data_IF_084470146203
#
_entry.id   IF_084470146203
#
_cell.length_a   1.000
_cell.length_b   1.000
_cell.length_c   1.000
_cell.angle_alpha   90.00
_cell.angle_beta   90.00
_cell.angle_gamma   90.00
#
_symmetry.space_group_name_H-M   'P 1'
#
loop_
_entity.id
_entity.type
_entity.pdbx_description
1 polymer ?
#
# COMPACT_ATOMS: atom_id res chain seq x y z
N UNK A 1 6.35 -6.35 7.60
CA UNK A 1 5.78 -4.94 7.53
C UNK A 1 5.92 -3.75 7.22
N UNK A 2 7.10 -3.06 8.31
CA UNK A 2 7.48 -1.50 7.72
C UNK A 2 7.42 -1.46 5.99
N UNK A 3 7.88 -2.45 5.63
CA UNK A 3 7.78 -2.32 3.59
C UNK A 3 6.37 -2.73 2.98
N UNK A 4 6.16 -3.62 3.80
CA UNK A 4 4.13 -3.86 3.41
C UNK A 4 3.23 -2.74 3.48
N UNK A 5 3.05 -2.07 4.86
CA UNK A 5 2.58 -1.00 5.63
C UNK A 5 3.91 0.06 4.93
N UNK A 6 3.61 0.45 3.70
CA UNK A 6 4.06 1.94 3.21
C UNK A 6 2.71 2.91 3.22
N UNK A 7 2.96 4.01 2.32
CA UNK A 7 2.34 5.49 2.44
C UNK A 7 0.97 5.13 1.45
N UNK A 8 0.89 3.74 0.98
CA UNK A 8 -0.59 3.32 0.45
C UNK A 8 -1.71 3.34 1.49
N UNK A 9 -1.43 2.90 2.47
CA UNK A 9 -2.28 2.06 3.41
C UNK A 9 -3.69 2.94 3.70
N UNK A 10 -2.94 4.79 4.42
CA UNK A 10 -4.62 5.88 4.47
C UNK A 10 -5.26 6.24 3.25
N UNK A 11 -4.55 5.51 2.08
CA UNK A 11 -5.37 6.28 0.99
C UNK A 11 -6.13 4.44 0.07
N UNK A 12 -5.64 3.40 0.90
CA UNK A 12 -6.61 2.48 0.27
C UNK A 12 -7.68 2.17 0.56
N UNK A 13 -8.69 2.31 1.64
CA UNK A 13 -9.87 2.85 1.52
C UNK A 13 -10.69 3.33 0.75
N UNK A 14 -10.30 4.42 0.95
CA UNK A 14 -11.11 6.03 -0.14
C UNK A 14 -10.17 4.81 -1.66
N UNK A 15 -9.45 4.63 -2.03
CA UNK A 15 -9.18 3.79 -3.41
C UNK A 15 -9.93 2.74 -3.61
N UNK A 16 -10.41 1.89 -2.82
CA UNK A 16 -11.26 0.78 -3.08
C UNK A 16 -12.30 1.37 -2.68
N UNK A 17 -13.11 2.20 -2.16
CA UNK A 17 -14.63 2.68 -1.92
C UNK A 17 -15.22 2.29 -3.33
N UNK A 18 -15.04 3.08 -4.24
CA UNK A 18 -15.50 2.83 -5.30
C UNK A 18 -16.07 1.53 -5.76
N UNK A 19 -15.52 0.45 -5.43
CA UNK A 19 -15.95 -1.08 -5.84
C UNK A 19 -16.77 -1.53 -4.32
N UNK A 20 -17.36 -0.56 -3.31
CA UNK A 20 -17.90 -1.01 -2.53
C UNK A 20 -17.48 -2.22 -1.62
N UNK A 21 -17.99 -3.07 -1.20
CA UNK A 21 -17.64 -4.41 -0.66
C UNK A 21 -17.33 -5.41 -0.88
N UNK A 22 -16.88 -5.42 -2.38
CA UNK A 22 -16.40 -6.44 -3.07
C UNK A 22 -15.03 -5.90 -3.26
N UNK A 23 -14.53 -4.96 -2.86
CA UNK A 23 -13.02 -5.14 -2.25
C UNK A 23 -12.46 -5.96 -0.99
N UNK A 24 -13.62 -6.10 -0.01
CA UNK A 24 -13.40 -7.09 1.04
C UNK A 24 -13.28 -8.35 0.34
N UNK A 25 -13.94 -9.01 -0.34
CA UNK A 25 -13.73 -10.28 -0.85
C UNK A 25 -12.29 -10.44 -1.32
N UNK A 26 -12.12 -9.41 -2.33
CA UNK A 26 -10.58 -8.95 -3.36
C UNK A 26 -9.69 -9.24 -1.96
N UNK A 27 -9.58 -8.51 -0.95
CA UNK A 27 -8.71 -8.30 0.30
C UNK A 27 -8.52 -10.23 0.44
N UNK A 28 -9.57 -10.35 0.76
CA UNK A 28 -9.33 -11.37 1.92
C UNK A 28 -8.80 -13.02 0.43
N UNK A 29 -9.29 -12.93 -1.13
CA UNK A 29 -8.88 -13.78 -1.70
C UNK A 29 -6.87 -13.24 -2.01
N UNK A 30 -6.56 -11.92 -2.05
CA UNK A 30 -5.33 -11.44 -2.14
C UNK A 30 -4.63 -12.01 -0.80
N UNK A 31 -5.13 -11.94 0.66
CA UNK A 31 -3.95 -11.59 1.46
C UNK A 31 -3.86 -13.67 1.45
N UNK A 32 -4.68 -14.34 1.08
CA UNK A 32 -4.53 -15.83 1.14
C UNK A 32 -2.93 -15.82 -0.01
N UNK A 33 -3.21 -15.24 -1.02
CA UNK A 33 -2.29 -15.34 -2.37
C UNK A 33 -0.89 -14.61 -1.60
N UNK A 34 -1.10 -13.84 -1.21
CA UNK A 34 0.17 -12.68 -0.60
C UNK A 34 1.12 -14.04 0.74
N UNK A 35 -0.07 -14.78 1.63
CA UNK A 35 0.35 -16.13 2.57
C UNK A 35 1.24 -16.95 1.31
N UNK A 36 0.62 -17.16 0.62
CA UNK A 36 1.09 -18.18 0.05
C UNK A 36 2.49 -17.72 -0.53
N UNK A 37 2.51 -17.04 -1.06
CA UNK A 37 3.76 -16.06 -1.82
C UNK A 37 4.82 -15.95 -0.64
N UNK A 38 4.31 -15.03 0.90
CA UNK A 38 5.19 -15.49 1.64
C UNK A 38 6.02 -16.81 2.14
N UNK A 39 4.90 -17.81 2.03
CA UNK A 39 5.70 -18.99 2.35
C UNK A 39 6.49 -20.04 1.36
N UNK A 40 6.38 -19.27 0.40
CA UNK A 40 7.06 -19.89 -1.09
C UNK A 40 8.93 -19.10 -0.85
N UNK A 41 8.52 -17.65 -0.22
CA UNK A 41 9.76 -16.66 -0.42
C UNK A 41 10.86 -17.64 0.54
N UNK A 42 9.67 -18.20 2.32
CA UNK A 42 10.25 -18.59 3.31
C UNK A 42 11.02 -20.05 2.52
N UNK A 43 10.06 -20.60 2.01
CA UNK A 43 11.24 -21.43 1.98
C UNK A 43 12.16 -21.94 0.86
N UNK A 44 11.96 -20.81 -0.03
CA UNK A 44 13.41 -20.43 -1.11
C UNK A 44 14.60 -20.15 0.06
N UNK A 45 14.21 -18.96 1.04
CA UNK A 45 15.25 -18.46 1.48
C UNK A 45 16.05 -19.59 2.57
N UNK A 46 15.35 -20.55 3.46
CA UNK A 46 15.37 -21.72 4.17
C UNK A 46 16.82 -22.83 2.77
N UNK A 47 15.96 -23.01 1.65
CA UNK A 47 16.71 -23.83 0.54
C UNK A 47 18.49 -22.85 0.32
N UNK A 48 18.54 -21.55 0.13
CA UNK A 48 19.37 -21.11 -0.64
C UNK A 48 19.22 -19.13 0.26
N UNK A 49 19.67 -19.32 1.83
CA UNK A 49 20.09 -18.19 2.62
C UNK A 49 20.65 -16.45 1.79
N UNK A 50 20.80 -16.65 0.60
CA UNK A 50 21.88 -15.61 -0.01
C UNK A 50 21.24 -14.38 -0.12
N UNK A 51 21.82 -13.70 -0.30
CA UNK A 51 21.56 -12.05 -0.25
C UNK A 51 20.62 -11.73 -1.83
N UNK A 52 19.53 -11.32 -1.24
CA UNK A 52 19.12 -10.89 -3.11
C UNK A 52 18.17 -11.24 -3.53
N UNK A 53 16.94 -11.90 -2.55
CA UNK A 53 15.63 -12.67 -2.70
C UNK A 53 15.26 -13.02 -4.49
N UNK A 54 14.46 -12.68 -4.93
CA UNK A 54 13.91 -12.97 -6.07
C UNK A 54 15.03 -13.23 -7.72
N UNK A 55 15.86 -12.66 -7.69
CA UNK A 55 16.88 -12.34 -8.41
C UNK A 55 17.63 -13.16 -8.06
N UNK A 56 17.72 -14.11 -7.11
CA UNK A 56 19.01 -14.96 -6.48
C UNK A 56 18.35 -16.69 -6.86
N UNK A 57 17.10 -16.64 -6.58
CA UNK A 57 16.15 -17.45 -6.82
C UNK A 57 16.23 -17.80 -8.41
N UNK A 58 15.78 -16.68 -9.25
CA UNK A 58 15.66 -16.76 -10.55
C UNK A 58 16.74 -17.37 -11.26
N UNK A 59 18.34 -16.51 -10.88
CA UNK A 59 19.27 -16.77 -11.56
C UNK A 59 19.53 -18.36 -10.99
N UNK A 60 19.47 -18.94 -10.23
CA UNK A 60 19.80 -20.20 -9.69
C UNK A 60 18.59 -21.21 -9.89
N UNK A 61 17.71 -21.04 -10.77
CA UNK A 61 17.02 -21.91 -11.61
C UNK A 61 16.70 -21.84 -12.77
N UNK A 62 16.88 -20.63 -13.59
CA UNK A 62 16.54 -20.39 -14.92
C UNK A 62 17.91 -19.99 -15.69
N UNK A 63 19.34 -19.61 -15.05
CA UNK A 63 20.37 -18.88 -15.34
C UNK A 63 20.03 -17.53 -15.14
N UNK A 64 21.36 -17.01 -16.38
CA UNK A 64 21.62 -15.69 -15.86
C UNK A 64 20.72 -14.47 -16.13
N UNK A 65 20.02 -15.27 -17.51
CA UNK A 65 18.90 -13.86 -18.66
C UNK A 65 18.01 -13.97 -17.66
N UNK A 66 17.51 -14.89 -16.65
CA UNK A 66 16.04 -14.88 -16.05
C UNK A 66 16.27 -13.67 -15.06
N UNK A 67 17.53 -14.34 -13.82
CA UNK A 67 17.92 -13.51 -13.39
C UNK A 67 18.19 -11.65 -13.67
N UNK A 68 18.69 -11.43 -14.76
CA UNK A 68 18.92 -10.21 -15.04
C UNK A 68 17.41 -9.93 -15.19
N UNK A 69 16.34 -10.42 -15.68
CA UNK A 69 14.79 -10.14 -15.84
C UNK A 69 14.47 -9.70 -14.46
N UNK A 70 14.38 -10.86 -13.61
CA UNK A 70 14.27 -10.14 -12.48
C UNK A 70 14.73 -9.39 -11.71
N UNK A 71 15.88 -9.27 -11.53
CA UNK A 71 16.33 -7.83 -10.87
C UNK A 71 16.18 -6.70 -12.26
N UNK A 72 16.26 -6.22 -13.19
CA UNK A 72 15.68 -5.49 -14.49
C UNK A 72 14.17 -4.85 -13.83
N UNK A 73 12.96 -5.83 -13.94
CA UNK A 73 11.92 -5.05 -13.35
C UNK A 73 11.55 -5.30 -12.38
N UNK A 74 12.13 -5.64 -11.13
CA UNK A 74 12.74 -5.36 -9.26
C UNK A 74 12.90 -3.40 -9.81
N UNK A 75 13.75 -3.19 -10.59
CA UNK A 75 14.37 -2.33 -10.25
C UNK A 75 13.65 -1.00 -10.93
N UNK A 76 13.01 -1.28 -11.70
CA UNK A 76 12.04 -0.54 -12.75
C UNK A 76 10.97 -0.32 -11.91
N UNK A 77 10.73 -1.01 -11.28
CA UNK A 77 9.40 -1.38 -10.30
C UNK A 77 9.22 -0.59 -8.67
N UNK A 78 10.29 -0.22 -8.50
CA UNK A 78 11.21 0.67 -7.36
C UNK A 78 10.99 2.14 -7.99
N UNK A 79 11.80 2.49 -9.15
CA UNK A 79 11.59 3.55 -9.60
C UNK A 79 10.41 4.13 -9.76
N UNK A 80 9.15 3.80 -10.15
CA UNK A 80 7.75 3.93 -9.98
C UNK A 80 7.26 4.08 -8.57
N UNK A 81 7.68 3.29 -7.88
CA UNK A 81 7.27 3.42 -6.31
C UNK A 81 7.32 4.67 -5.65
N UNK A 82 9.10 5.02 -6.20
CA UNK A 82 9.40 6.28 -5.18
C UNK A 82 8.52 7.43 -6.29
N UNK A 83 8.64 7.10 -7.29
CA UNK A 83 7.13 8.60 -7.74
C UNK A 83 6.51 8.42 -7.09
N UNK A 84 5.49 7.68 -6.86
CA UNK A 84 3.83 7.63 -6.54
C UNK A 84 4.20 7.89 -4.53
N UNK A 85 5.49 7.23 -4.06
CA UNK A 85 5.63 8.04 -2.53
C UNK A 85 6.27 9.29 -2.82
N UNK A 86 6.15 9.97 -3.50
CA UNK A 86 7.15 11.68 -3.88
C UNK A 86 5.34 12.66 -3.66
N UNK A 87 4.64 11.81 -4.42
CA UNK A 87 3.52 12.92 -4.79
C UNK A 87 2.60 12.65 -3.44
N UNK A 88 2.31 10.90 -3.04
CA UNK A 88 1.91 10.68 -2.04
C UNK A 88 2.22 11.94 -0.84
N UNK A 89 3.69 12.20 -0.49
CA UNK A 89 3.76 12.93 0.52
C UNK A 89 3.77 14.31 -0.09
N UNK A 90 3.75 15.01 -1.22
CA UNK A 90 2.54 16.57 -2.09
C UNK A 90 1.20 15.66 -0.90
N UNK A 91 0.36 15.10 -1.43
CA UNK A 91 -0.63 15.30 -0.98
C UNK A 91 -1.05 15.28 0.64
N UNK A 92 -0.12 14.33 1.32
CA UNK A 92 -0.35 15.07 3.23
C UNK A 92 0.16 16.80 3.23
N UNK A 93 1.07 17.01 2.47
CA UNK A 93 1.51 18.15 2.90
C UNK A 93 0.13 19.24 2.82
N UNK A 94 -0.35 19.29 2.09
CA UNK A 94 -1.85 19.84 1.16
C UNK A 94 -2.64 19.65 2.58
N UNK A 95 -2.83 18.71 3.12
CA UNK A 95 -3.87 18.60 4.15
C UNK A 95 -3.57 18.87 5.43
N UNK A 96 -2.38 18.87 5.68
CA UNK A 96 -1.61 19.66 6.90
C UNK A 96 -1.57 21.03 6.91
N UNK A 97 -1.19 21.85 5.50
CA UNK A 97 -1.15 23.31 5.26
C UNK A 97 -1.83 23.65 4.00
N UNK A 98 -3.64 23.93 4.01
CA UNK A 98 -4.15 24.06 3.22
C UNK A 98 -3.72 25.63 2.87
N UNK A 99 -4.07 26.08 1.34
CA UNK A 99 -4.01 26.93 0.80
C UNK A 99 -2.57 27.81 -0.01
N UNK A 100 -1.50 26.62 0.49
CA UNK A 100 -0.05 26.64 -0.24
C UNK A 100 0.34 25.82 -1.54
N UNK A 101 -0.40 25.72 -2.08
CA UNK A 101 -0.83 25.00 -3.35
C UNK A 101 0.07 25.43 -4.83
N UNK A 102 1.68 25.73 -4.26
CA UNK A 102 1.81 26.37 -5.74
C UNK A 102 3.31 25.45 -6.15
N UNK A 103 3.04 25.10 -7.52
CA UNK A 103 3.77 24.39 -8.31
C UNK A 103 5.16 24.12 -7.90
N UNK A 104 5.67 25.12 -7.83
CA UNK A 104 7.30 25.51 -6.67
C UNK A 104 7.22 24.82 -5.25
N UNK A 105 6.31 24.91 -4.54
CA UNK A 105 6.07 24.08 -3.20
C UNK A 105 5.77 22.30 -3.48
N UNK A 106 5.00 22.41 -4.23
CA UNK A 106 4.57 20.77 -4.63
C UNK A 106 6.09 20.11 -5.28
N UNK A 107 7.31 20.51 -6.07
CA UNK A 107 8.12 20.61 -6.50
C UNK A 107 9.31 19.96 -5.41
N UNK A 108 9.51 21.48 -4.51
CA UNK A 108 10.46 21.61 -3.34
C UNK A 108 9.83 20.16 -2.24
N UNK A 109 8.85 19.90 -1.89
CA UNK A 109 8.17 18.87 -1.23
C UNK A 109 8.23 17.56 -1.44
N UNK A 110 8.11 16.93 -2.98
CA UNK A 110 8.51 15.97 -3.70
C UNK A 110 9.73 15.42 -4.14
N UNK A 111 10.69 16.70 -4.30
CA UNK A 111 12.18 16.26 -4.14
C UNK A 111 12.63 15.83 -2.50
N UNK A 112 12.40 16.79 -1.65
CA UNK A 112 12.62 16.68 -0.38
C UNK A 112 12.32 15.36 0.00
N UNK A 113 11.20 14.37 0.06
CA UNK A 113 10.80 13.58 -0.02
C UNK A 113 11.25 12.42 -0.72
N UNK A 114 12.07 12.49 -2.03
CA UNK A 114 12.93 11.65 -2.33
C UNK A 114 14.35 11.77 -2.16
N UNK A 115 14.82 12.75 -1.60
CA UNK A 115 16.50 12.90 -1.56
C UNK A 115 16.80 12.91 -0.08
N UNK A 116 15.79 13.13 0.78
CA UNK A 116 16.40 12.73 2.21
C UNK A 116 16.41 11.70 2.68
N UNK A 117 15.81 10.25 2.37
CA UNK A 117 16.26 8.98 2.25
C UNK A 117 17.12 8.77 1.68
N UNK A 118 17.38 9.24 0.59
CA UNK A 118 18.80 8.90 -0.55
C UNK A 118 19.64 9.09 -0.11
N UNK A 119 20.02 10.26 1.08
CA UNK A 119 21.28 11.36 1.56
C UNK A 119 21.38 10.05 2.77
N UNK A 120 20.51 9.88 3.58
CA UNK A 120 20.38 8.75 4.77
C UNK A 120 20.60 7.67 4.19
N UNK A 121 20.36 7.02 3.31
CA UNK A 121 20.39 5.49 2.63
C UNK A 121 22.55 5.66 2.40
N UNK A 122 23.09 7.02 1.79
CA UNK A 122 24.19 6.98 1.21
C UNK A 122 25.31 7.14 2.76
N UNK A 123 24.59 7.40 4.10
CA UNK A 123 25.10 7.94 4.84
C UNK A 123 25.45 6.61 5.76
N UNK A 124 24.83 5.53 5.57
CA UNK A 124 25.29 4.30 6.04
C UNK A 124 23.88 3.03 6.67
N UNK A 125 23.72 1.83 6.19
CA UNK A 125 22.19 1.00 6.00
C UNK A 125 22.70 0.71 7.77
N UNK A 126 23.09 0.75 8.68
CA UNK A 126 22.86 0.56 10.25
C UNK A 126 21.39 2.08 10.45
N UNK A 127 21.30 3.33 10.25
CA UNK A 127 20.58 4.08 10.33
C UNK A 127 19.11 3.81 9.91
N UNK A 128 19.55 3.26 8.65
CA UNK A 128 18.18 3.15 7.34
C UNK A 128 17.52 2.11 8.11
N UNK A 129 17.63 0.86 9.27
CA UNK A 129 17.34 -0.27 9.96
C UNK A 129 16.34 0.43 10.80
N UNK A 130 17.31 1.70 11.41
CA UNK A 130 16.54 2.18 13.20
C UNK A 130 15.68 2.92 12.29
N UNK A 131 15.37 4.01 11.48
CA UNK A 131 14.82 4.86 11.02
C UNK A 131 13.64 3.82 10.47
N UNK A 132 13.53 2.96 9.46
CA UNK A 132 12.33 1.98 9.40
C UNK A 132 11.52 1.22 10.86
N UNK A 133 12.01 1.01 11.64
CA UNK A 133 11.90 0.50 12.62
C UNK A 133 10.79 1.60 13.49
N UNK A 134 11.36 2.76 13.32
CA UNK A 134 10.40 3.99 14.36
C UNK A 134 9.60 4.33 13.31
N UNK A 135 9.79 4.10 12.01
CA UNK A 135 8.59 4.94 10.88
C UNK A 135 7.76 3.78 10.74
N UNK A 136 8.16 2.60 11.12
CA UNK A 136 7.15 1.37 10.81
C UNK A 136 6.23 1.33 12.43
N UNK A 137 6.68 1.71 13.08
CA UNK A 137 5.15 1.90 15.10
C UNK A 137 4.89 3.34 14.82
N UNK A 138 5.93 4.13 14.38
CA UNK A 138 5.00 5.60 14.43
C UNK A 138 3.72 5.49 13.47
N UNK A 139 3.90 4.84 12.21
CA UNK A 139 2.50 4.45 11.37
C UNK A 139 1.34 3.27 11.80
N UNK A 140 2.26 2.66 12.74
CA UNK A 140 1.60 1.43 12.76
C UNK A 140 0.38 1.94 14.01
N UNK A 141 0.84 2.27 15.05
CA UNK A 141 0.04 2.99 16.63
C UNK A 141 -1.28 3.71 15.72
N UNK A 142 -0.99 4.65 14.78
CA UNK A 142 -2.01 5.70 14.97
C UNK A 142 -3.09 4.78 14.16
N UNK A 143 -2.72 3.91 13.10
CA UNK A 143 -3.48 3.16 12.31
C UNK A 143 -3.81 1.98 12.99
N UNK A 144 -3.29 1.61 13.97
CA UNK A 144 -4.15 0.32 14.79
C UNK A 144 -5.39 1.38 15.57
N UNK A 145 -4.54 2.27 15.83
CA UNK A 145 -6.12 3.10 17.19
C UNK A 145 -6.89 3.39 16.18
N UNK A 146 -7.27 4.09 14.73
CA UNK A 146 -7.88 4.13 13.74
C UNK A 146 -8.61 2.67 13.37
N UNK A 147 -8.10 1.62 12.89
CA UNK A 147 -8.79 0.47 13.55
C UNK A 147 -9.46 0.04 13.94
N UNK A 148 -8.96 0.17 15.27
CA UNK A 148 -9.52 -0.31 16.60
C UNK A 148 -10.92 0.64 17.22
N UNK A 149 -10.43 1.84 17.10
CA UNK A 149 -11.66 2.98 17.34
C UNK A 149 -12.95 3.45 16.65
N UNK A 150 -12.16 3.10 15.47
CA UNK A 150 -13.06 3.04 14.25
C UNK A 150 -14.75 1.77 14.79
N UNK A 151 -14.35 0.89 14.94
CA UNK A 151 -15.27 -0.68 15.21
C UNK A 151 -16.03 0.16 16.03
N UNK A 152 -15.59 0.70 17.26
CA UNK A 152 -16.60 1.24 18.05
C UNK A 152 -17.68 2.07 17.77
N UNK A 153 -17.62 2.87 16.45
CA UNK A 153 -18.36 3.50 15.77
C UNK A 153 -19.02 3.34 14.72
N UNK A 154 -18.91 1.82 14.09
CA UNK A 154 -19.25 1.12 13.18
C UNK A 154 -20.40 1.21 12.99
N UNK A 155 -21.35 1.67 11.90
CA UNK A 155 -22.81 1.86 11.43
C UNK A 155 -22.59 0.77 10.12
N UNK A 156 -23.41 -0.35 10.21
CA UNK A 156 -23.81 -0.86 8.82
C UNK A 156 -24.48 0.25 8.07
N UNK A 157 -24.92 0.76 8.31
CA UNK A 157 -25.54 1.61 7.14
C UNK A 157 -25.08 2.57 6.14
N UNK A 158 -23.41 2.81 6.66
CA UNK A 158 -22.40 3.32 6.11
C UNK A 158 -21.87 2.73 4.91
N UNK A 159 -22.21 0.92 4.78
CA UNK A 159 -21.63 -0.03 4.20
C UNK A 159 -22.55 0.33 2.55
N UNK A 160 -21.30 0.66 1.53
CA UNK A 160 -21.74 1.06 0.27
C UNK A 160 -22.30 -0.38 -0.39
N UNK A 161 -22.82 -0.68 -1.46
CA UNK A 161 -23.26 -1.55 -2.12
C UNK A 161 -22.34 -2.68 -2.35
N UNK A 162 -22.58 -4.01 -2.66
CA UNK A 162 -22.13 -5.09 -2.74
C UNK A 162 -21.11 -4.40 -4.47
N UNK A 163 -21.65 -3.56 -4.73
CA UNK A 163 -20.86 -3.24 -6.54
C UNK A 163 -21.76 -2.19 -6.77
N UNK A 164 -20.54 -0.87 -6.38
CA UNK A 164 -20.90 0.53 -6.25
C UNK A 164 -20.64 0.72 -7.93
N UNK A 165 -19.85 0.03 -8.49
CA UNK A 165 -18.73 0.64 -9.29
C UNK A 165 -19.57 0.24 -10.62
N UNK A 166 -20.68 -0.14 -10.82
CA UNK A 166 -21.77 -0.41 -11.86
C UNK A 166 -21.73 -1.23 -13.11
N UNK A 167 -20.17 -1.74 -13.05
CA UNK A 167 -19.71 -2.79 -14.43
C UNK A 167 -19.97 -3.98 -13.85
N UNK A 168 -19.26 -4.91 -13.67
CA UNK A 168 -19.61 -6.41 -13.87
C UNK A 168 -18.65 -6.75 -13.19
N UNK A 169 -19.37 -7.25 -11.61
CA UNK A 169 -18.59 -8.07 -10.12
C UNK A 169 -17.10 -8.40 -10.61
N UNK A 170 -16.82 -9.40 -12.06
CA UNK A 170 -15.43 -9.60 -12.29
C UNK A 170 -14.36 -8.35 -12.41
N UNK A 171 -14.91 -7.30 -13.05
CA UNK A 171 -14.28 -6.16 -13.38
C UNK A 171 -13.96 -5.28 -12.51
N UNK A 172 -15.02 -4.92 -11.71
CA UNK A 172 -14.72 -4.66 -10.31
C UNK A 172 -13.28 -5.06 -9.07
N UNK A 173 -14.39 -6.57 -8.97
CA UNK A 173 -12.93 -7.47 -8.42
C UNK A 173 -11.35 -7.52 -8.65
N UNK A 174 -11.09 -6.97 -10.22
CA UNK A 174 -10.35 -7.35 -10.84
C UNK A 174 -9.32 -5.89 -10.70
N UNK A 175 -10.20 -4.60 -10.65
CA UNK A 175 -9.68 -3.54 -10.19
C UNK A 175 -9.25 -3.22 -9.24
N UNK A 176 -9.54 -3.33 -7.75
CA UNK A 176 -9.64 -3.31 -6.49
C UNK A 176 -8.21 -4.27 -6.61
N UNK A 177 -8.44 -5.38 -7.07
CA UNK A 177 -7.81 -6.52 -6.50
C UNK A 177 -6.21 -5.81 -6.98
N UNK A 178 -6.17 -5.64 -8.55
CA UNK A 178 -4.73 -4.63 -8.58
C UNK A 178 -4.18 -3.60 -7.79
N UNK A 179 -5.31 -2.35 -7.00
CA UNK A 179 -4.91 -2.02 -6.02
C UNK A 179 -4.50 -2.59 -5.01
N UNK A 180 -4.59 -3.00 -4.55
CA UNK A 180 -4.65 -3.81 -3.55
C UNK A 180 -3.11 -5.24 -3.02
N UNK A 181 -3.03 -5.66 -4.48
CA UNK A 181 -1.59 -6.23 -4.90
C UNK A 181 -0.60 -5.32 -4.25
N UNK A 182 -0.97 -4.07 -5.31
CA UNK A 182 0.80 -2.83 -4.70
C UNK A 182 0.22 -2.53 -2.97
N UNK A 183 -0.15 -3.20 -2.63
CA UNK A 183 -0.71 -2.65 -0.93
C UNK A 183 0.22 -3.77 -0.15
N UNK A 184 0.52 -5.21 -0.99
CA UNK A 184 1.02 -6.32 -0.54
C UNK A 184 2.70 -6.39 -1.13
N UNK A 185 3.20 -5.89 -1.80
CA UNK A 185 4.37 -5.34 -2.25
C UNK A 185 5.03 -5.19 -1.17
N UNK A 186 6.39 -5.74 -0.84
CA UNK A 186 7.22 -6.02 0.05
C UNK A 186 7.52 -7.13 0.95
N UNK A 187 6.25 -7.87 0.63
CA UNK A 187 6.70 -9.55 1.47
C UNK A 187 8.06 -9.97 0.86
N UNK A 188 8.64 -9.91 -0.38
CA UNK A 188 9.62 -10.53 -0.63
C UNK A 188 10.87 -9.48 0.21
N UNK A 189 10.62 -8.85 0.67
CA UNK A 189 11.93 -8.00 1.58
C UNK A 189 12.67 -8.28 2.39
N UNK A 190 11.94 -9.56 2.91
CA UNK A 190 12.68 -9.79 4.39
C UNK A 190 13.79 -10.98 3.64
N UNK A 191 13.29 -11.49 2.29
CA UNK A 191 14.09 -12.80 1.56
C UNK A 191 16.02 -11.45 0.70
N UNK A 192 15.16 -10.42 0.68
CA UNK A 192 16.26 -9.88 -0.12
C UNK A 192 17.44 -9.39 0.86
N UNK A 193 17.14 -8.95 2.50
CA UNK A 193 17.89 -8.82 3.13
C UNK A 193 18.37 -10.02 3.70
N UNK A 194 18.68 -11.58 3.24
CA UNK A 194 18.09 -12.21 3.75
C UNK A 194 20.19 -12.80 4.63
N UNK A 195 20.95 -12.61 4.21
CA UNK A 195 22.44 -12.15 4.63
C UNK A 195 22.57 -11.60 5.14
N UNK A 196 22.21 -10.49 5.98
CA UNK A 196 22.18 -9.80 7.32
C UNK A 196 21.21 -10.21 8.23
N UNK A 197 20.15 -11.34 8.05
CA UNK A 197 19.18 -11.47 8.87
C UNK A 197 19.78 -12.88 10.10
N UNK A 198 20.24 -12.81 11.14
CA UNK A 198 20.38 -13.82 12.02
C UNK A 198 19.69 -14.77 11.58
N UNK A 199 20.12 -16.23 11.57
CA UNK A 199 19.31 -17.59 11.70
C UNK A 199 18.52 -17.40 10.15
N UNK A 200 18.73 -16.71 9.06
CA UNK A 200 18.44 -16.20 7.83
C UNK A 200 16.90 -18.10 7.69
N UNK A 201 17.80 -19.12 7.60
CA UNK A 201 16.50 -19.78 7.13
C UNK A 201 15.29 -19.91 8.20
N UNK A 202 15.30 -19.71 8.99
CA UNK A 202 14.41 -19.61 10.06
C UNK A 202 13.23 -18.79 9.86
N UNK A 203 14.05 -17.73 9.98
CA UNK A 203 13.81 -16.36 10.62
C UNK A 203 13.38 -15.52 9.48
N UNK A 204 13.60 -15.49 8.22
CA UNK A 204 13.39 -15.09 7.17
C UNK A 204 11.48 -15.24 6.77
N UNK A 205 11.70 -16.94 6.77
CA UNK A 205 10.24 -17.28 6.34
C UNK A 205 9.58 -17.30 7.70
N UNK A 206 9.68 -16.89 9.22
CA UNK A 206 8.48 -16.11 10.03
C UNK A 206 8.83 -15.14 9.75
N UNK A 207 9.44 -14.52 9.42
CA UNK A 207 9.56 -12.85 9.27
C UNK A 207 8.32 -12.35 7.86
N UNK A 208 8.66 -13.39 6.84
CA UNK A 208 7.73 -12.97 5.82
C UNK A 208 6.25 -13.31 6.01
N UNK A 209 5.81 -14.34 6.98
CA UNK A 209 4.94 -15.03 6.87
C UNK A 209 4.18 -14.03 8.23
N UNK A 210 4.70 -13.74 9.23
CA UNK A 210 3.97 -13.06 10.71
C UNK A 210 3.71 -11.42 10.26
N UNK A 211 4.66 -11.01 8.97
CA UNK A 211 4.77 -9.82 8.23
C UNK A 211 3.76 -9.43 7.44
N UNK A 212 3.21 -10.78 6.98
CA UNK A 212 2.12 -10.29 5.82
C UNK A 212 0.94 -11.01 6.59
N UNK A 213 0.46 -11.45 7.96
CA UNK A 213 -0.34 -11.52 8.51
C UNK A 213 -0.66 -10.57 9.27
N UNK A 214 0.09 -9.84 9.72
CA UNK A 214 -0.32 -8.78 10.79
C UNK A 214 -0.26 -7.23 9.51
N UNK A 215 0.74 -7.34 8.91
CA UNK A 215 -0.09 -6.19 7.78
C UNK A 215 -1.36 -5.96 6.94
N UNK A 216 -1.85 -8.23 7.04
CA UNK A 216 -3.08 -7.88 6.32
C UNK A 216 -4.43 -7.68 7.28
N UNK A 217 -4.24 -8.08 7.99
CA UNK A 217 -5.26 -7.94 9.32
C UNK A 217 -5.39 -6.44 9.87
N UNK A 218 -3.91 -5.56 10.03
CA UNK A 218 -4.56 -3.95 10.01
C UNK A 218 -5.06 -3.59 9.26
N UNK A 219 -4.42 -3.70 7.46
CA UNK A 219 -5.09 -3.43 6.33
C UNK A 219 -7.06 -3.85 6.44
N UNK A 220 -7.01 -4.83 6.75
CA UNK A 220 -8.17 -5.35 6.62
C UNK A 220 -9.24 -4.41 7.88
N UNK A 221 -8.78 -4.45 8.99
CA UNK A 221 -9.79 -3.90 9.77
C UNK A 221 -9.72 -2.44 10.14
N UNK A 222 -8.60 -1.66 9.27
CA UNK A 222 -8.70 -0.47 9.09
C UNK A 222 -9.46 -0.04 7.92
N UNK A 223 -9.63 -0.74 6.74
CA UNK A 223 -10.63 -0.62 5.44
C UNK A 223 -11.94 -0.86 6.25
N UNK A 224 -12.43 -1.90 7.10
CA UNK A 224 -13.69 -2.01 7.54
C UNK A 224 -14.24 -0.52 8.51
N UNK A 225 -13.17 -0.68 9.39
CA UNK A 225 -13.37 0.92 10.00
C UNK A 225 -13.85 1.99 9.13
N UNK A 226 -13.03 2.29 8.41
CA UNK A 226 -13.39 3.55 7.52
C UNK A 226 -14.68 3.40 6.89
N UNK A 227 -15.07 2.00 6.03
CA UNK A 227 -16.30 1.96 5.33
C UNK A 227 -16.96 2.17 6.75
N UNK A 228 -17.02 1.60 7.66
CA UNK A 228 -18.24 1.27 8.93
C UNK A 228 -18.16 3.03 9.28
N UNK A 229 -17.06 3.91 9.49
CA UNK A 229 -17.23 5.11 10.13
C UNK A 229 -17.62 6.56 9.08
N UNK A 230 -17.19 6.46 7.85
CA UNK A 230 -17.54 7.57 6.89
C UNK A 230 -18.61 7.09 6.17
N UNK A 231 -19.47 7.87 5.62
CA UNK A 231 -20.59 7.60 4.59
C UNK A 231 -19.55 7.35 3.34
N UNK A 232 -20.47 6.70 2.28
CA UNK A 232 -19.98 5.97 0.95
C UNK A 232 -19.43 6.55 0.32
N UNK A 233 -20.30 8.32 -0.05
CA UNK A 233 -20.44 9.36 -1.07
C UNK A 233 -19.41 10.14 -0.45
N UNK A 234 -18.95 10.21 0.81
CA UNK A 234 -17.93 11.13 0.70
C UNK A 234 -16.64 10.53 0.95
N UNK A 235 -16.39 9.19 1.23
CA UNK A 235 -15.21 8.13 0.84
C UNK A 235 -14.72 8.59 -0.46
N UNK A 236 -16.26 8.32 -1.75
CA UNK A 236 -15.43 8.42 -3.19
C UNK A 236 -15.68 9.76 -3.52
N UNK A 237 -15.28 10.49 -3.11
CA UNK A 237 -15.51 11.69 -3.12
C UNK A 237 -13.86 12.39 -2.55
N UNK A 238 -14.00 12.07 -1.80
CA UNK A 238 -12.38 12.45 -1.14
C UNK A 238 -10.77 12.00 -1.51
N UNK A 239 -11.08 11.00 -3.08
CA UNK A 239 -9.80 10.23 -3.31
C UNK A 239 -9.83 10.86 -5.12
N UNK A 240 -10.83 11.27 -5.51
CA UNK A 240 -10.85 11.62 -7.05
C UNK A 240 -9.78 13.77 -6.65
N UNK A 241 -9.12 13.76 -6.87
CA UNK A 241 -8.90 15.03 -7.66
C UNK A 241 -8.84 15.29 -9.54
N UNK A 242 -10.36 14.81 -9.63
CA UNK A 242 -10.84 15.28 -10.96
C UNK A 242 -12.33 15.54 -10.44
N UNK A 243 -12.22 16.95 -10.40
CA UNK A 243 -12.91 18.22 -10.14
C UNK A 243 -14.08 17.63 -11.73
N UNK A 244 -15.71 16.92 -10.94
CA UNK A 244 -16.65 17.06 -11.87
C UNK A 244 -18.28 17.01 -11.02
N UNK A 245 -17.89 17.83 -10.41
CA UNK A 245 -19.36 18.75 -9.80
C UNK A 245 -19.47 20.40 -9.62
N UNK A 246 -19.24 20.20 -11.31
CA UNK A 246 -20.08 21.69 -11.85
C UNK A 246 -21.02 20.55 -13.57
N UNK A 247 -22.25 20.32 -13.05
CA UNK A 247 -23.00 20.20 -13.85
C UNK A 247 -24.51 19.93 -13.22
N UNK A 248 -24.31 19.68 -11.84
CA UNK A 248 -25.97 19.17 -11.26
C UNK A 248 -26.34 20.01 -9.82
N UNK A 249 -26.15 21.66 -9.67
CA UNK A 249 -26.88 22.69 -9.22
C UNK A 249 -27.06 23.72 -9.79
N UNK A 250 -26.85 23.49 -11.05
CA UNK A 250 -27.10 24.71 -12.69
C UNK A 250 -28.54 24.82 -13.39
N UNK A 251 -28.88 23.08 -13.37
CA UNK A 251 -30.36 23.15 -14.17
C UNK A 251 -31.35 22.77 -13.14
N UNK A 252 -31.39 23.31 -11.76
CA UNK A 252 -32.65 23.73 -11.03
C UNK A 252 -33.39 25.00 -11.17
N UNK A 253 -32.82 25.87 -11.41
CA UNK A 253 -33.06 27.20 -11.00
C UNK A 253 -33.62 28.00 -12.39
N UNK A 254 -33.71 27.22 -13.49
CA UNK A 254 -34.13 28.06 -14.80
C UNK A 254 -35.50 27.60 -15.48
N UNK A 255 -35.87 26.55 -15.00
CA UNK A 255 -37.30 26.24 -15.56
C UNK A 255 -38.77 26.80 -14.61
N UNK A 256 -38.89 28.12 -13.67
CA UNK A 256 -39.99 28.29 -13.49
C UNK A 256 -40.38 30.25 -13.47
N UNK A 257 -39.90 30.65 -14.69
CA UNK A 257 -40.89 31.93 -15.12
C UNK A 257 -40.79 32.32 -16.16
#
# INVERSE_FOLDING_TARGET
MGNIIGGGIFLLPASVAPFGTLSLLAFGVLTLGAIALALVFGRLAERDPSTGGPYVHARAAFGDFAGFLSAWSYWTMTWVSNAALAVAAVGYVHVLVPGHESKGVNLAVALLALWLPALANLAGTRWVGAVQLVSTVLKFIPLLFVAVVGLFFFDPHNLGSFNEGGGSALGGLSAAAAILLYSYVGVESASMSAGEVRDPERNVGRASVLGTVGAAVVYLLGTVSVFGTVAHDDLVSSTAPSRTRSTRCSAGAGAAR
#
